data_IF_255760199156
#
_entry.id   IF_255760199156
#
_cell.length_a   1.000
_cell.length_b   1.000
_cell.length_c   1.000
_cell.angle_alpha   90.00
_cell.angle_beta   90.00
_cell.angle_gamma   90.00
#
_symmetry.space_group_name_H-M   'P 1'
#
loop_
_entity.id
_entity.type
_entity.pdbx_description
1 polymer ?
#
# COMPACT_ATOMS: atom_id res chain seq x y z
N UNK A 1 2.42 1.01 -8.35
CA UNK A 1 3.06 0.33 -6.96
C UNK A 1 2.42 0.38 -5.97
N UNK A 2 1.07 1.80 -5.66
CA UNK A 2 0.60 1.11 -4.00
C UNK A 2 -0.82 1.33 -4.47
N UNK A 3 -1.75 1.05 -3.31
CA UNK A 3 -3.42 0.31 -3.78
C UNK A 3 -3.81 -0.95 -4.07
N UNK A 4 -2.89 -1.74 -4.11
CA UNK A 4 -3.12 -3.35 -4.27
C UNK A 4 -3.60 -4.17 -2.67
N UNK A 5 -3.76 -3.28 -1.63
CA UNK A 5 -4.14 -4.08 -0.42
C UNK A 5 -5.81 -3.74 -0.18
N UNK A 6 -6.58 -4.14 -1.27
CA UNK A 6 -7.91 -3.96 -1.83
C UNK A 6 -8.60 -5.30 -1.11
N UNK A 7 -10.04 -4.78 -0.44
CA UNK A 7 -10.75 -5.80 0.33
C UNK A 7 -11.34 -6.16 -0.98
N UNK A 8 -11.78 -7.53 -1.63
CA UNK A 8 -12.55 -8.48 -1.87
C UNK A 8 -13.89 -8.37 -1.52
N UNK A 9 -14.85 -7.01 -2.05
CA UNK A 9 -15.77 -6.65 -1.28
C UNK A 9 -17.55 -7.32 -1.15
N UNK A 10 -16.91 -7.75 -2.61
CA UNK A 10 -18.64 -9.10 -2.80
C UNK A 10 -18.38 -10.01 -1.79
N UNK A 11 -17.39 -10.82 -1.45
CA UNK A 11 -17.55 -11.73 -0.71
C UNK A 11 -17.28 -11.61 0.84
N UNK A 12 -16.81 -10.47 1.22
CA UNK A 12 -17.07 -9.51 2.38
C UNK A 12 -18.93 -9.92 2.90
N UNK A 13 -18.80 -10.31 4.45
CA UNK A 13 -20.03 -10.13 4.78
C UNK A 13 -20.04 -8.23 5.36
N UNK A 14 -21.58 -7.73 5.42
CA UNK A 14 -22.05 -6.75 5.73
C UNK A 14 -21.30 -5.99 6.75
N UNK A 15 -20.89 -6.58 8.12
CA UNK A 15 -20.26 -5.79 9.12
C UNK A 15 -18.86 -5.70 8.96
N UNK A 16 -18.03 -6.79 8.16
CA UNK A 16 -16.81 -6.69 7.80
C UNK A 16 -16.58 -5.39 6.37
N UNK A 17 -17.69 -5.01 5.44
CA UNK A 17 -17.48 -3.82 4.92
C UNK A 17 -17.88 -2.52 5.14
N UNK A 18 -18.85 -2.61 6.25
CA UNK A 18 -19.20 -1.39 7.16
C UNK A 18 -17.62 -1.35 7.76
N UNK A 19 -17.13 -1.95 8.62
CA UNK A 19 -16.22 -2.42 9.13
C UNK A 19 -14.77 -1.30 8.46
N UNK A 20 -14.97 -1.77 6.92
CA UNK A 20 -13.75 -1.73 6.11
C UNK A 20 -13.76 -0.54 5.69
N UNK A 21 -15.07 0.35 5.52
CA UNK A 21 -15.43 1.26 5.26
C UNK A 21 -15.16 2.93 6.24
N UNK A 22 -15.44 2.35 7.32
CA UNK A 22 -15.30 3.20 8.59
C UNK A 22 -13.96 3.07 8.65
N UNK A 23 -13.06 2.39 8.44
CA UNK A 23 -11.24 2.61 8.98
C UNK A 23 -10.81 3.57 7.70
N UNK A 24 -11.56 3.19 6.68
CA UNK A 24 -11.07 3.93 5.19
C UNK A 24 -11.46 5.64 5.27
N UNK A 25 -13.15 5.72 6.22
CA UNK A 25 -13.05 7.35 6.66
C UNK A 25 -12.53 7.18 7.57
N UNK A 26 -11.82 6.42 8.66
CA UNK A 26 -11.17 7.08 9.71
C UNK A 26 -9.89 7.86 8.74
N UNK A 27 -9.22 6.71 8.25
CA UNK A 27 -7.81 7.65 7.99
C UNK A 27 -8.09 8.75 7.02
N UNK A 28 -9.35 9.03 6.05
CA UNK A 28 -9.53 9.78 5.22
C UNK A 28 -9.72 11.25 6.03
N UNK A 29 -10.16 11.23 7.06
CA UNK A 29 -10.46 12.51 8.26
C UNK A 29 -9.49 12.23 8.89
N UNK A 30 -8.04 11.67 9.51
CA UNK A 30 -6.84 11.97 10.14
C UNK A 30 -6.08 12.69 8.86
N UNK A 31 -5.95 12.18 7.48
CA UNK A 31 -5.43 12.87 6.67
C UNK A 31 -6.01 14.66 6.82
N UNK A 32 -7.33 14.90 6.79
CA UNK A 32 -7.62 15.97 6.74
C UNK A 32 -7.61 17.02 8.22
N UNK A 33 -7.54 16.16 8.81
CA UNK A 33 -7.06 17.04 10.29
C UNK A 33 -5.47 17.38 10.36
N UNK A 34 -4.57 16.24 9.91
CA UNK A 34 -3.68 16.51 10.02
C UNK A 34 -2.72 17.53 9.05
N UNK A 35 -3.16 17.38 7.63
CA UNK A 35 -2.47 17.85 6.62
C UNK A 35 -3.54 18.51 5.81
N UNK A 36 -4.50 18.77 6.30
CA UNK A 36 -5.41 19.60 5.34
C UNK A 36 -6.22 18.72 4.40
N UNK A 37 -7.22 19.73 3.69
CA UNK A 37 -8.33 19.21 2.80
C UNK A 37 -7.47 18.45 1.68
N UNK A 38 -6.69 19.20 1.26
CA UNK A 38 -5.66 18.63 -0.36
C UNK A 38 -5.68 16.94 0.16
N UNK A 39 -4.65 17.03 1.66
CA UNK A 39 -4.07 15.69 1.87
C UNK A 39 -4.85 14.23 1.46
N UNK A 40 -6.19 14.50 1.80
CA UNK A 40 -7.38 13.84 1.19
C UNK A 40 -6.91 12.85 -0.34
N UNK A 41 -6.64 13.61 -0.99
CA UNK A 41 -6.50 13.81 -2.50
C UNK A 41 -5.32 12.15 -2.51
N UNK A 42 -4.29 11.93 -1.34
CA UNK A 42 -3.38 11.17 -1.43
C UNK A 42 -4.22 9.87 -0.84
N UNK A 43 -5.14 9.77 -0.18
CA UNK A 43 -6.01 8.78 0.59
C UNK A 43 -5.69 7.24 -0.54
N UNK A 44 -4.80 6.52 0.25
CA UNK A 44 -4.77 4.74 -0.41
C UNK A 44 -5.90 3.83 0.24
N UNK A 45 -5.32 2.42 -0.35
CA UNK A 45 -6.10 1.32 0.63
C UNK A 45 -5.29 0.39 1.26
N UNK A 46 -3.97 1.15 0.82
CA UNK A 46 -2.91 0.01 1.41
C UNK A 46 -2.44 0.96 3.15
N UNK A 47 -2.95 1.80 3.06
CA UNK A 47 -2.84 2.67 4.58
C UNK A 47 -3.82 2.37 5.37
N UNK A 48 -5.22 1.49 4.41
CA UNK A 48 -6.33 1.32 5.35
C UNK A 48 -6.20 0.19 5.66
N UNK A 49 -5.52 -0.86 4.88
CA UNK A 49 -4.71 -2.06 5.71
C UNK A 49 -3.96 -2.12 6.82
N UNK A 50 -2.93 -1.45 6.57
CA UNK A 50 -2.00 -0.94 7.79
C UNK A 50 -2.67 -0.69 9.04
N UNK A 51 -4.08 0.21 8.96
CA UNK A 51 -4.65 0.50 10.10
C UNK A 51 -5.56 -0.33 10.48
N UNK A 52 -5.94 -1.19 9.55
CA UNK A 52 -6.62 -2.63 10.60
C UNK A 52 -5.90 -3.67 11.00
N UNK A 53 -5.03 -3.83 10.74
CA UNK A 53 -3.57 -5.16 10.60
C UNK A 53 -3.24 -4.27 12.28
N UNK A 54 -2.74 -2.83 12.38
CA UNK A 54 -2.01 -2.86 13.79
C UNK A 54 -3.22 -2.22 14.51
N UNK A 55 -4.54 -2.22 14.66
CA UNK A 55 -5.66 -1.86 15.31
C UNK A 55 -5.88 -3.26 15.47
N UNK A 56 -6.30 -4.39 14.61
CA UNK A 56 -6.11 -5.74 15.18
C UNK A 56 -5.24 -6.07 16.48
N UNK A 57 -3.62 -5.95 16.25
CA UNK A 57 -3.02 -6.29 17.29
C UNK A 57 -2.56 -5.47 18.37
N UNK A 58 -2.86 -3.77 18.21
CA UNK A 58 -2.73 -3.35 19.14
C UNK A 58 -4.13 -3.04 20.25
N UNK A 59 -5.03 -3.67 19.43
CA UNK A 59 -6.53 -2.61 19.78
C UNK A 59 -6.53 -1.14 20.96
N UNK A 60 -6.10 -0.20 20.02
CA UNK A 60 -6.32 1.15 20.64
C UNK A 60 -7.98 1.58 21.09
N UNK A 61 -8.04 2.64 21.69
CA UNK A 61 -9.45 3.23 21.64
C UNK A 61 -9.70 3.77 20.40
N UNK A 62 -10.95 3.57 19.84
CA UNK A 62 -11.04 4.53 19.24
C UNK A 62 -12.37 4.93 18.95
N UNK A 63 -12.08 6.37 17.96
CA UNK A 63 -13.29 7.23 18.35
C UNK A 63 -14.19 6.91 17.03
N UNK A 64 -15.49 6.57 17.28
CA UNK A 64 -16.40 5.89 16.29
C UNK A 64 -17.65 7.01 16.08
N UNK A 65 -18.00 7.28 14.93
CA UNK A 65 -19.04 8.31 14.62
C UNK A 65 -19.39 8.64 13.41
N UNK A 66 -20.66 9.02 13.01
CA UNK A 66 -21.03 9.12 11.32
C UNK A 66 -21.24 10.84 10.80
N UNK A 67 -20.48 10.88 9.86
CA UNK A 67 -20.65 11.73 9.23
C UNK A 67 -20.63 12.40 7.93
N UNK A 68 -21.14 12.87 7.26
CA UNK A 68 -21.23 13.73 5.51
C UNK A 68 -19.72 13.90 5.38
N UNK A 69 -19.70 13.67 4.34
CA UNK A 69 -18.15 14.31 3.72
C UNK A 69 -18.42 15.28 2.18
N UNK A 70 -17.20 15.45 1.73
CA UNK A 70 -17.16 16.18 0.39
C UNK A 70 -17.75 15.34 -0.57
N UNK A 71 -17.52 13.96 -0.99
CA UNK A 71 -16.91 13.36 -1.36
C UNK A 71 -19.23 12.86 -1.21
N UNK A 72 -19.57 12.46 0.11
CA UNK A 72 -20.92 12.54 0.07
C UNK A 72 -21.35 13.19 1.14
N UNK A 73 -22.65 14.23 0.72
CA UNK A 73 -22.74 15.76 1.22
C UNK A 73 -24.33 15.32 1.58
N UNK A 74 -25.09 13.83 1.18
CA UNK A 74 -26.08 13.54 1.47
C UNK A 74 -26.05 12.49 2.57
N UNK A 75 -25.65 12.01 2.61
CA UNK A 75 -25.78 10.61 3.39
C UNK A 75 -24.39 10.86 4.39
N UNK A 76 -24.72 10.27 5.95
CA UNK A 76 -23.09 10.26 7.01
C UNK A 76 -23.10 9.00 6.86
N UNK A 77 -21.91 8.89 6.58
CA UNK A 77 -21.04 7.25 6.67
C UNK A 77 -20.12 7.42 7.67
N UNK A 78 -19.93 5.55 8.34
CA UNK A 78 -19.12 5.54 9.75
C UNK A 78 -17.66 5.77 9.48
N UNK A 79 -17.50 6.27 10.70
CA UNK A 79 -16.15 6.41 10.58
C UNK A 79 -15.29 5.98 11.88
N UNK A 80 -14.06 5.04 12.23
CA UNK A 80 -13.42 4.93 13.34
C UNK A 80 -12.04 5.20 12.67
N UNK A 81 -11.77 6.32 14.21
CA UNK A 81 -10.35 7.19 14.26
C UNK A 81 -9.64 6.57 15.76
N UNK A 82 -8.21 6.26 15.29
CA UNK A 82 -7.46 6.26 16.53
C UNK A 82 -5.91 6.58 16.24
N UNK A 83 -4.98 6.47 17.31
CA UNK A 83 -3.62 6.85 16.90
C UNK A 83 -3.18 6.13 15.78
N UNK A 84 -3.52 4.88 15.77
CA UNK A 84 -3.19 4.18 14.41
C UNK A 84 -3.36 4.82 12.70
N UNK A 85 -4.97 5.27 12.87
CA UNK A 85 -5.04 6.31 11.70
C UNK A 85 -4.43 7.56 11.76
N UNK A 86 -4.15 8.10 12.36
CA UNK A 86 -3.04 9.25 12.43
C UNK A 86 -2.06 8.91 11.74
N UNK A 87 -0.90 7.78 12.45
CA UNK A 87 -0.13 7.35 11.91
C UNK A 87 -0.21 6.60 10.60
N UNK A 88 -0.58 5.89 10.24
CA UNK A 88 -1.11 5.73 8.49
C UNK A 88 -0.98 6.68 7.92
N UNK A 89 -1.44 7.68 8.29
CA UNK A 89 -2.10 9.23 7.14
C UNK A 89 -0.45 9.45 7.58
N UNK A 90 0.62 9.88 8.56
CA UNK A 90 1.55 10.18 8.52
C UNK A 90 2.36 9.39 7.04
N UNK A 91 2.54 7.97 7.28
CA UNK A 91 3.03 7.60 6.53
C UNK A 91 2.22 7.37 4.72
N UNK A 92 1.46 7.60 5.06
CA UNK A 92 0.84 8.00 3.74
C UNK A 92 1.35 9.48 3.24
N UNK A 93 1.15 10.31 3.91
CA UNK A 93 1.90 11.21 3.63
C UNK A 93 3.37 11.84 2.99
N UNK A 94 4.38 10.87 3.71
CA UNK A 94 5.59 10.60 3.41
C UNK A 94 5.86 9.91 1.79
N UNK A 95 5.02 8.71 1.84
CA UNK A 95 4.89 7.80 0.46
C UNK A 95 4.46 8.98 -0.75
N UNK A 96 3.10 9.26 -0.56
CA UNK A 96 3.08 10.53 -1.60
C UNK A 96 4.07 11.15 -2.37
N UNK A 97 4.33 11.68 -0.75
CA UNK A 97 5.55 12.75 -1.42
C UNK A 97 6.79 12.72 -1.76
N UNK A 98 7.39 11.42 -1.37
CA UNK A 98 8.57 10.74 -1.85
C UNK A 98 8.31 10.08 -3.68
N UNK A 99 7.01 9.89 -4.02
CA UNK A 99 6.58 9.14 -4.96
C UNK A 99 6.38 10.09 -5.68
N UNK A 100 6.06 11.23 -5.79
CA UNK A 100 5.81 12.50 -6.56
C UNK A 100 7.14 13.76 -6.99
N UNK A 101 8.41 12.95 -6.05
CA UNK A 101 9.60 13.48 -6.24
C UNK A 101 10.35 12.75 -7.17
N UNK A 102 10.24 11.29 -7.27
CA UNK A 102 10.79 10.39 -8.09
C UNK A 102 10.16 10.43 -9.87
N UNK A 103 8.47 10.83 -9.36
CA UNK A 103 7.96 10.96 -10.68
C UNK A 103 8.26 12.17 -11.57
N UNK A 104 8.85 13.10 -10.82
CA UNK A 104 9.25 13.92 -10.75
C UNK A 104 10.64 13.99 -11.56
N UNK A 105 11.67 13.03 -10.91
CA UNK A 105 12.87 13.44 -11.50
C UNK A 105 12.79 12.33 -12.34
N UNK A 106 11.48 11.36 -12.50
CA UNK A 106 12.21 9.95 -13.95
C UNK A 106 11.57 10.70 -15.58
N UNK A 107 9.96 11.19 -15.47
CA UNK A 107 9.16 11.77 -15.89
C UNK A 107 9.21 13.41 -16.53
N UNK A 108 9.76 14.03 -15.67
CA UNK A 108 9.63 15.62 -15.53
C UNK A 108 8.03 16.00 -15.32
N UNK A 109 7.34 15.40 -15.23
CA UNK A 109 5.87 15.03 -14.92
C UNK A 109 5.67 16.85 -13.86
N UNK A 110 5.04 17.83 -14.46
CA UNK A 110 4.99 19.39 -13.90
C UNK A 110 3.98 19.03 -12.90
N UNK A 111 2.81 18.19 -12.65
CA UNK A 111 2.16 18.06 -12.09
C UNK A 111 2.58 17.34 -10.87
N UNK A 112 3.42 16.02 -10.52
CA UNK A 112 4.18 15.57 -9.98
C UNK A 112 4.67 16.60 -8.73
N UNK A 113 5.55 17.46 -9.91
CA UNK A 113 6.43 18.57 -8.74
C UNK A 113 5.59 19.25 -8.57
N UNK A 114 4.40 19.95 -8.68
CA UNK A 114 3.02 21.01 -7.85
C UNK A 114 2.96 19.80 -6.78
N UNK A 115 2.63 19.02 -6.74
CA UNK A 115 1.80 17.80 -5.60
C UNK A 115 3.05 17.82 -5.04
N UNK A 116 4.16 17.48 -5.46
CA UNK A 116 5.04 17.18 -3.97
C UNK A 116 5.30 18.77 -3.58
N UNK A 117 5.32 19.90 -4.10
CA UNK A 117 5.50 21.31 -3.63
C UNK A 117 4.56 20.89 -2.17
N UNK A 118 3.35 20.96 -2.61
CA UNK A 118 2.34 20.96 -2.08
C UNK A 118 2.00 20.19 -0.60
N UNK A 119 2.33 19.11 -0.65
CA UNK A 119 2.66 17.82 0.43
C UNK A 119 4.35 17.80 1.01
N UNK A 120 5.43 19.38 0.95
CA UNK A 120 6.32 18.99 1.48
C UNK A 120 6.38 19.46 2.58
N UNK A 121 5.73 20.93 3.27
CA UNK A 121 5.47 20.71 4.84
C UNK A 121 5.13 20.04 5.46
N UNK A 122 3.77 18.87 4.72
CA UNK A 122 3.79 18.08 5.87
C UNK A 122 4.43 16.95 6.02
N UNK A 123 5.16 16.34 4.70
CA UNK A 123 6.23 15.18 5.16
C UNK A 123 7.60 15.96 6.16
N UNK A 124 7.97 17.56 5.65
CA UNK A 124 9.21 17.60 7.31
C UNK A 124 8.50 17.40 8.26
N UNK A 125 7.34 17.79 8.51
CA UNK A 125 6.64 17.74 10.06
C UNK A 125 6.29 15.67 10.54
N UNK A 126 6.40 14.96 9.03
CA UNK A 126 6.15 13.39 9.16
C UNK A 126 7.79 13.22 9.71
N UNK A 127 8.45 13.49 8.88
CA UNK A 127 9.91 12.97 9.33
C UNK A 127 10.48 13.69 10.28
N UNK A 128 10.18 14.76 10.86
CA UNK A 128 10.64 15.14 12.56
C UNK A 128 10.09 14.17 13.69
N UNK A 129 8.91 13.77 12.98
CA UNK A 129 8.27 12.48 14.01
C UNK A 129 8.53 11.39 13.70
N UNK A 130 8.76 10.94 12.72
CA UNK A 130 9.17 9.20 12.28
C UNK A 130 10.16 9.29 11.41
N UNK A 131 11.24 9.79 11.68
CA UNK A 131 12.73 9.82 11.37
C UNK A 131 13.18 8.68 10.84
N UNK A 132 12.85 7.15 11.13
CA UNK A 132 13.36 5.90 11.04
C UNK A 132 12.28 5.61 9.89
N UNK A 133 11.36 5.85 9.73
CA UNK A 133 10.39 5.24 8.86
C UNK A 133 10.82 5.99 7.32
N UNK A 134 10.92 7.29 7.68
CA UNK A 134 11.04 8.25 6.72
C UNK A 134 12.30 8.05 5.72
N UNK A 135 13.48 7.86 6.71
CA UNK A 135 14.88 7.04 5.97
C UNK A 135 14.72 5.84 5.87
N UNK A 136 13.97 4.94 6.08
CA UNK A 136 13.76 3.87 5.27
C UNK A 136 12.91 4.31 4.13
N UNK A 137 12.30 4.70 3.45
CA UNK A 137 11.17 5.33 2.78
C UNK A 137 12.60 6.01 1.11
N UNK A 138 13.06 7.00 1.70
CA UNK A 138 14.10 7.78 1.12
C UNK A 138 15.40 6.54 0.32
N UNK A 139 15.73 5.58 1.72
CA UNK A 139 16.97 4.89 1.05
C UNK A 139 16.33 4.07 0.09
N UNK A 140 15.32 3.08 0.07
CA UNK A 140 15.14 2.13 -0.97
C UNK A 140 14.55 2.90 -2.16
N UNK A 141 13.83 4.16 -2.56
CA UNK A 141 13.61 4.85 -3.68
C UNK A 141 14.67 5.22 -4.24
N UNK A 142 15.92 5.36 -3.18
CA UNK A 142 17.26 5.63 -3.83
C UNK A 142 18.05 4.55 -4.62
N UNK A 143 17.61 3.31 -3.92
CA UNK A 143 18.55 2.13 -4.02
C UNK A 143 17.41 1.62 -5.20
N UNK A 144 16.35 1.46 -5.56
CA UNK A 144 15.49 1.03 -6.56
C UNK A 144 16.32 2.47 -7.72
N UNK A 145 16.06 3.63 -7.50
CA UNK A 145 16.66 3.99 -8.77
C UNK A 145 17.94 4.13 -9.61
N UNK A 146 18.84 3.75 -7.99
CA UNK A 146 19.88 3.51 -8.96
C UNK A 146 20.30 1.63 -9.71
N UNK A 147 19.21 0.90 -9.30
CA UNK A 147 19.22 -0.28 -10.17
C UNK A 147 18.61 -0.04 -11.52
N UNK A 148 17.84 0.71 -11.83
CA UNK A 148 16.56 1.33 -12.50
C UNK A 148 17.95 1.99 -13.68
N UNK A 149 18.71 2.81 -13.10
CA UNK A 149 19.33 4.03 -13.70
C UNK A 149 21.00 3.05 -14.16
N UNK A 150 21.17 1.89 -13.65
CA UNK A 150 21.96 0.72 -14.31
C UNK A 150 21.47 -0.12 -15.45
N UNK A 151 20.45 -0.20 -15.39
CA UNK A 151 19.20 -0.79 -16.24
C UNK A 151 19.29 -2.34 -15.62
N UNK A 152 19.72 -2.61 -14.47
CA UNK A 152 19.63 -4.21 -13.77
C UNK A 152 18.69 -4.40 -13.95
N UNK A 153 18.28 -5.83 -14.55
CA UNK A 153 16.87 -6.82 -14.61
C UNK A 153 17.40 -7.89 -13.40
N UNK A 154 17.05 -7.02 -12.45
CA UNK A 154 17.19 -8.44 -11.36
C UNK A 154 15.61 -7.71 -10.01
N UNK A 155 15.06 -8.85 -10.60
CA UNK A 155 13.45 -8.89 -9.78
C UNK A 155 13.82 -9.02 -8.03
N UNK A 156 14.74 -9.69 -7.62
CA UNK A 156 14.71 -10.03 -6.44
C UNK A 156 15.46 -8.82 -5.66
N UNK A 157 16.53 -7.84 -6.23
CA UNK A 157 17.19 -6.79 -5.82
C UNK A 157 16.24 -5.78 -5.57
N UNK A 158 15.21 -5.50 -6.62
CA UNK A 158 14.23 -4.60 -6.91
C UNK A 158 13.32 -4.68 -5.59
N UNK A 159 12.51 -5.76 -5.55
CA UNK A 159 11.70 -6.14 -5.09
C UNK A 159 12.40 -5.94 -3.50
N UNK A 160 13.74 -6.61 -2.98
CA UNK A 160 14.20 -6.31 -1.49
C UNK A 160 14.25 -4.67 -1.02
N UNK A 161 14.23 -3.42 -1.97
CA UNK A 161 14.08 -2.44 -1.86
C UNK A 161 12.71 -1.89 -1.27
N UNK A 162 11.73 -2.58 -2.04
CA UNK A 162 10.54 -2.27 -1.60
C UNK A 162 9.86 -3.04 -0.51
N UNK A 163 10.36 -4.47 -0.22
CA UNK A 163 10.25 -4.91 1.30
C UNK A 163 10.75 -4.40 2.35
N UNK A 164 12.02 -3.90 2.37
CA UNK A 164 13.04 -3.26 3.49
C UNK A 164 12.38 -1.37 3.54
N UNK A 165 11.19 -1.05 2.63
CA UNK A 165 11.05 0.15 3.32
C UNK A 165 9.73 -0.35 3.82
N UNK A 166 9.05 -1.30 3.78
CA UNK A 166 7.63 -1.81 4.02
C UNK A 166 7.54 -2.68 5.64
N UNK A 167 9.04 -2.85 5.79
CA UNK A 167 9.11 -3.42 7.17
C UNK A 167 9.21 -2.52 8.21
N UNK A 168 9.35 -0.82 7.64
CA UNK A 168 9.80 0.17 8.65
C UNK A 168 8.29 0.91 8.75
N UNK A 169 7.59 1.01 7.68
CA UNK A 169 5.88 1.31 7.18
C UNK A 169 5.37 0.38 8.74
N UNK A 170 5.26 -0.49 8.42
CA UNK A 170 4.24 -1.63 9.35
C UNK A 170 5.16 -1.75 10.94
N UNK A 171 6.20 -1.30 11.28
CA UNK A 171 6.51 -1.14 12.47
C UNK A 171 6.31 0.27 13.37
N UNK A 172 4.84 0.30 14.27
CA UNK A 172 4.63 1.51 14.48
C UNK A 172 5.57 1.95 15.61
N UNK A 173 5.75 0.61 16.57
CA UNK A 173 6.56 0.85 17.75
C UNK A 173 7.41 -0.08 18.01
N UNK A 174 8.65 0.09 18.57
CA UNK A 174 9.79 -0.90 18.55
C UNK A 174 9.19 -1.82 19.61
N UNK A 175 8.58 -3.06 19.86
CA UNK A 175 8.19 -3.99 20.80
C UNK A 175 8.68 -5.46 20.56
N UNK A 176 7.98 -6.46 21.49
CA UNK A 176 7.87 -7.78 20.89
C UNK A 176 7.35 -8.34 19.54
N UNK A 177 6.29 -7.42 18.80
CA UNK A 177 6.19 -7.81 17.41
C UNK A 177 6.23 -7.04 16.54
N UNK A 178 7.53 -6.31 16.45
CA UNK A 178 8.56 -5.14 15.34
C UNK A 178 9.17 -6.88 14.60
N UNK A 179 9.41 -7.79 15.07
CA UNK A 179 10.38 -8.21 14.22
C UNK A 179 9.09 -9.64 13.44
N UNK A 180 7.97 -9.79 14.31
CA UNK A 180 7.14 -10.49 12.87
C UNK A 180 6.43 -9.84 11.86
N UNK A 181 6.14 -8.32 12.26
CA UNK A 181 5.42 -7.78 11.33
C UNK A 181 6.69 -6.72 10.48
N UNK A 182 7.87 -6.71 10.74
CA UNK A 182 8.96 -6.33 9.64
C UNK A 182 9.29 -8.04 8.63
N UNK A 183 8.89 -9.00 8.98
CA UNK A 183 8.98 -10.40 8.41
C UNK A 183 7.59 -10.32 7.06
N UNK A 184 6.71 -9.89 7.82
CA UNK A 184 5.68 -10.20 7.40
C UNK A 184 5.31 -8.66 6.04
N UNK A 185 6.10 -7.73 6.58
CA UNK A 185 5.73 -6.38 5.62
C UNK A 185 6.92 -6.59 4.08
N UNK A 186 8.03 -7.10 4.83
CA UNK A 186 9.22 -7.50 3.87
C UNK A 186 8.37 -8.25 2.78
N UNK A 187 8.03 -9.52 3.23
CA UNK A 187 7.16 -10.54 1.92
C UNK A 187 6.34 -9.80 1.32
N UNK A 188 5.69 -8.98 1.85
CA UNK A 188 4.40 -8.52 1.26
C UNK A 188 4.68 -7.49 0.47
N UNK A 189 5.82 -6.27 0.74
CA UNK A 189 6.92 -5.41 -0.29
C UNK A 189 6.65 -5.95 -1.11
N UNK A 190 7.65 -6.88 -0.97
CA UNK A 190 8.14 -7.89 -2.43
C UNK A 190 7.07 -8.25 -3.08
N UNK A 191 6.08 -8.78 -2.51
CA UNK A 191 5.07 -8.78 -3.32
C UNK A 191 4.56 -8.71 -4.57
N UNK A 192 4.35 -7.21 -3.47
CA UNK A 192 3.42 -5.95 -4.17
C UNK A 192 4.26 -5.31 -5.01
N UNK A 193 5.65 -5.13 -5.63
CA UNK A 193 6.14 -4.49 -6.02
C UNK A 193 6.50 -5.62 -7.51
N UNK A 194 6.59 -7.08 -7.10
CA UNK A 194 6.69 -8.02 -8.16
C UNK A 194 5.19 -7.98 -9.22
N UNK A 195 4.07 -7.70 -8.18
CA UNK A 195 3.03 -7.41 -8.51
C UNK A 195 2.73 -6.45 -9.45
N UNK A 196 3.46 -5.78 -9.53
CA UNK A 196 3.50 -4.04 -10.15
C UNK A 196 3.99 -4.36 -11.68
N UNK A 197 5.45 -4.68 -11.11
CA UNK A 197 6.14 -5.13 -12.41
C UNK A 197 5.86 -5.94 -13.05
N UNK A 198 4.71 -7.19 -13.21
CA UNK A 198 4.48 -8.13 -13.63
C UNK A 198 2.99 -7.77 -14.30
N UNK A 199 2.24 -6.78 -13.84
CA UNK A 199 1.20 -6.25 -14.83
C UNK A 199 1.37 -5.26 -15.97
N UNK A 200 2.43 -4.17 -15.36
CA UNK A 200 3.18 -3.24 -16.37
C UNK A 200 3.80 -3.69 -17.47
N UNK A 201 4.52 -5.02 -17.23
CA UNK A 201 5.68 -5.17 -18.26
C UNK A 201 5.23 -5.08 -19.87
N UNK A 202 4.06 -5.17 -20.46
CA UNK A 202 4.19 -4.96 -21.85
C UNK A 202 4.54 -3.35 -22.08
N UNK A 203 3.37 -2.91 -21.43
CA UNK A 203 3.27 -1.12 -21.10
C UNK A 203 4.76 -0.88 -20.82
N UNK A 204 5.64 -1.22 -20.01
CA UNK A 204 6.58 -0.60 -19.44
C UNK A 204 7.97 -0.89 -20.86
N UNK A 205 7.90 -2.24 -21.23
CA UNK A 205 8.90 -2.49 -22.73
C UNK A 205 8.25 -1.63 -23.64
N UNK A 206 7.00 -1.48 -24.33
CA UNK A 206 6.48 -0.29 -25.14
C UNK A 206 7.23 0.50 -25.01
N UNK A 207 6.64 1.41 -24.08
CA UNK A 207 7.16 3.00 -23.22
C UNK A 207 9.07 2.47 -23.32
N UNK A 208 9.71 1.52 -23.10
CA UNK A 208 10.99 2.06 -23.09
C UNK A 208 11.60 1.93 -21.29
N UNK A 209 10.16 1.97 -20.53
CA UNK A 209 10.57 2.26 -19.02
C UNK A 209 11.53 1.10 -18.27
N UNK A 210 12.06 1.45 -17.46
CA UNK A 210 12.86 0.48 -16.78
C UNK A 210 11.51 -1.12 -15.79
N UNK A 211 11.43 -2.42 -15.98
CA UNK A 211 10.89 -3.25 -15.67
C UNK A 211 11.91 -4.33 -15.85
N UNK A 212 11.70 -4.90 -14.15
CA UNK A 212 12.90 -6.33 -13.62
C UNK A 212 12.31 -7.60 -14.40
N UNK A 213 11.52 -7.25 -14.70
CA UNK A 213 10.67 -8.45 -15.49
C UNK A 213 11.20 -8.58 -17.04
N UNK A 214 11.71 -7.45 -17.58
CA UNK A 214 11.75 -7.10 -19.05
C UNK A 214 12.49 -8.42 -20.19
N UNK A 215 13.21 -9.29 -19.55
CA UNK A 215 13.61 -10.21 -20.32
C UNK A 215 12.81 -11.25 -20.17
N UNK A 216 11.74 -11.25 -19.91
CA UNK A 216 10.43 -12.28 -19.71
C UNK A 216 9.14 -11.86 -20.81
N UNK A 217 9.45 -10.35 -21.82
CA UNK A 217 8.20 -9.88 -22.39
C UNK A 217 7.64 -10.37 -23.48
N UNK A 218 6.43 -10.77 -23.74
CA UNK A 218 5.75 -11.75 -25.06
C UNK A 218 6.05 -13.08 -24.80
N UNK A 219 6.93 -13.98 -23.34
CA UNK A 219 6.46 -15.46 -23.32
C UNK A 219 4.82 -15.71 -22.69
N UNK A 220 4.88 -16.64 -23.41
CA UNK A 220 3.52 -17.15 -23.71
C UNK A 220 3.21 -17.94 -22.15
N UNK A 221 4.32 -18.09 -21.04
CA UNK A 221 4.23 -18.96 -19.67
C UNK A 221 4.24 -17.95 -18.64
N UNK A 222 4.28 -16.33 -18.86
CA UNK A 222 4.50 -15.68 -17.88
C UNK A 222 3.38 -15.51 -16.81
N UNK A 223 2.12 -15.56 -17.06
CA UNK A 223 0.53 -16.01 -16.22
C UNK A 223 1.27 -17.37 -15.15
N UNK A 224 1.52 -18.54 -15.19
CA UNK A 224 2.35 -19.14 -14.10
C UNK A 224 3.52 -18.82 -13.78
N UNK A 225 4.47 -18.43 -14.40
CA UNK A 225 5.70 -17.93 -13.50
C UNK A 225 5.11 -16.95 -12.74
N UNK A 226 4.46 -15.71 -13.28
CA UNK A 226 4.81 -14.56 -12.22
C UNK A 226 3.47 -15.03 -11.10
N UNK A 227 2.58 -16.26 -11.27
CA UNK A 227 1.78 -16.43 -10.41
C UNK A 227 2.74 -17.72 -9.37
N UNK A 228 3.25 -17.87 -9.35
CA UNK A 228 4.18 -18.52 -8.44
C UNK A 228 5.46 -18.08 -8.00
N UNK A 229 6.11 -17.41 -8.78
CA UNK A 229 6.84 -16.27 -8.17
C UNK A 229 6.05 -15.29 -6.46
N UNK A 230 4.80 -15.13 -7.14
CA UNK A 230 4.24 -13.99 -6.28
C UNK A 230 3.44 -15.00 -4.88
N UNK A 231 2.89 -16.30 -5.15
CA UNK A 231 2.35 -17.14 -4.26
C UNK A 231 3.75 -17.50 -3.30
N UNK A 232 4.61 -17.77 -3.61
CA UNK A 232 5.77 -17.56 -2.60
C UNK A 232 6.05 -16.35 -1.68
N UNK A 233 6.08 -15.40 -2.40
CA UNK A 233 6.26 -13.96 -1.14
C UNK A 233 5.10 -13.95 -0.84
N UNK A 234 3.82 -13.85 -1.03
CA UNK A 234 2.30 -14.26 -0.13
C UNK A 234 2.30 -15.46 1.15
N UNK A 235 2.90 -16.75 0.70
CA UNK A 235 3.32 -17.75 1.66
C UNK A 235 3.99 -17.09 2.65
N UNK A 236 5.19 -16.84 2.33
CA UNK A 236 6.03 -15.75 3.51
C UNK A 236 5.13 -15.06 4.59
N UNK A 237 4.57 -14.12 3.62
CA UNK A 237 3.69 -12.82 4.43
C UNK A 237 2.63 -13.58 4.92
N UNK A 238 2.03 -14.66 4.94
CA UNK A 238 0.60 -15.84 5.58
C UNK A 238 1.40 -16.23 6.91
N UNK A 239 2.44 -16.86 6.40
CA UNK A 239 3.27 -17.57 7.45
C UNK A 239 3.46 -16.74 8.83
N UNK A 240 4.15 -15.27 8.75
CA UNK A 240 4.21 -14.66 9.72
C UNK A 240 3.14 -13.79 9.86
N UNK A 241 1.71 -13.66 9.20
CA UNK A 241 0.66 -13.06 9.22
C UNK A 241 0.22 -13.78 10.45
N UNK A 242 0.18 -14.96 10.40
CA UNK A 242 -0.30 -15.92 11.26
C UNK A 242 0.29 -16.53 12.71
N UNK A 243 1.14 -15.71 12.97
CA UNK A 243 1.94 -16.02 14.36
C UNK A 243 1.76 -14.43 14.75
N UNK A 244 0.84 -13.65 14.12
CA UNK A 244 0.84 -12.06 15.39
C UNK A 244 -0.81 -12.62 15.88
N UNK A 245 -1.08 -12.22 17.06
CA UNK A 245 -2.16 -12.38 17.92
C UNK A 245 -3.11 -11.05 17.50
N UNK A 246 -3.17 -11.28 16.64
CA UNK A 246 -4.70 -10.88 16.08
C UNK A 246 -5.74 -11.08 16.60
N UNK A 247 -6.70 -9.99 17.03
CA UNK A 247 -7.41 -9.91 18.17
C UNK A 247 -9.23 -9.82 16.70
N UNK A 248 -9.26 -8.85 16.48
CA UNK A 248 -10.18 -8.33 15.72
C UNK A 248 -9.92 -8.19 14.03
N UNK A 249 -10.85 -8.04 13.11
CA UNK A 249 -10.37 -7.82 11.71
C UNK A 249 -9.84 -8.50 10.67
N UNK A 250 -9.45 -10.23 11.58
CA UNK A 250 -9.17 -11.30 10.73
C UNK A 250 -9.73 -11.58 9.58
N UNK A 251 -11.06 -11.74 9.76
CA UNK A 251 -11.67 -12.23 8.16
C UNK A 251 -10.99 -11.44 7.28
N UNK A 252 -10.99 -10.25 7.76
CA UNK A 252 -11.28 -8.72 6.66
C UNK A 252 -9.76 -8.66 6.18
N UNK A 253 -9.07 -8.95 7.09
CA UNK A 253 -7.49 -8.91 7.00
C UNK A 253 -7.04 -10.14 5.62
N UNK A 254 -7.74 -11.33 5.86
CA UNK A 254 -7.43 -12.20 5.35
C UNK A 254 -8.16 -12.02 4.00
N UNK A 255 -9.31 -11.89 3.84
CA UNK A 255 -9.64 -11.37 2.91
C UNK A 255 -8.47 -10.44 1.90
N UNK A 256 -8.69 -9.62 2.20
CA UNK A 256 -7.40 -8.29 1.89
C UNK A 256 -6.04 -9.41 1.03
N UNK A 257 -5.76 -9.91 1.88
CA UNK A 257 -4.16 -10.84 1.69
C UNK A 257 -4.60 -11.81 0.63
N UNK A 258 -5.20 -12.81 0.84
CA UNK A 258 -5.56 -14.14 0.14
C UNK A 258 -6.58 -13.81 -1.26
N UNK A 259 -7.62 -12.95 -1.47
CA UNK A 259 -8.57 -12.78 -2.54
C UNK A 259 -8.12 -10.79 -3.30
N UNK A 260 -8.18 -10.39 -2.07
CA UNK A 260 -8.07 -8.65 -2.83
C UNK A 260 -6.85 -8.45 -3.43
N UNK A 261 -5.58 -8.85 -3.06
CA UNK A 261 -4.26 -8.68 -3.93
C UNK A 261 -4.19 -9.03 -4.88
N UNK A 262 -5.18 -10.59 -5.44
CA UNK A 262 -4.94 -11.17 -6.18
C UNK A 262 -6.00 -10.40 -7.48
N UNK A 263 -6.77 -9.33 -7.14
CA UNK A 263 -7.69 -8.78 -8.21
C UNK A 263 -6.99 -8.26 -9.29
N UNK A 264 -5.93 -7.63 -9.32
CA UNK A 264 -5.28 -6.88 -10.50
C UNK A 264 -4.33 -7.66 -11.07
N UNK A 265 -3.82 -9.18 -10.15
CA UNK A 265 -3.19 -10.50 -11.93
C UNK A 265 -4.63 -11.26 -12.42
N UNK A 266 -5.32 -11.23 -11.90
CA UNK A 266 -6.74 -12.26 -12.56
C UNK A 266 -7.75 -11.07 -13.45
N UNK A 267 -6.97 -9.78 -13.47
CA UNK A 267 -7.62 -9.08 -14.35
C UNK A 267 -6.71 -9.11 -15.81
N UNK A 268 -5.56 -8.62 -15.35
CA UNK A 268 -4.29 -8.76 -16.22
C UNK A 268 -4.29 -9.77 -17.52
N UNK A 269 -4.15 -11.34 -16.82
CA UNK A 269 -4.05 -12.50 -17.09
C UNK A 269 -5.17 -13.43 -17.04
N UNK A 270 -6.15 -13.22 -16.64
CA UNK A 270 -7.29 -14.06 -16.59
C UNK A 270 -8.67 -13.55 -17.31
N UNK A 271 -8.34 -12.19 -17.39
CA UNK A 271 -9.35 -11.36 -18.34
C UNK A 271 -10.91 -11.38 -17.26
N UNK A 272 -10.56 -12.09 -15.94
CA UNK A 272 -12.06 -11.49 -15.24
C UNK A 272 -12.22 -9.60 -14.96
N UNK A 273 -13.26 -9.45 -14.85
CA UNK A 273 -13.77 -7.84 -15.49
C UNK A 273 -13.73 -7.27 -13.69
N UNK A 274 -12.80 -6.74 -13.44
CA UNK A 274 -12.78 -5.97 -11.91
C UNK A 274 -14.11 -5.11 -11.49
N UNK A 275 -14.99 -4.60 -12.50
CA UNK A 275 -16.39 -3.88 -12.43
C UNK A 275 -16.87 -4.80 -11.25
N UNK A 276 -16.42 -5.65 -11.01
CA UNK A 276 -16.88 -6.97 -9.53
C UNK A 276 -16.58 -6.73 -8.50
N UNK A 277 -16.28 -5.60 -8.07
CA UNK A 277 -16.01 -5.10 -6.46
C UNK A 277 -14.90 -4.50 -6.00
N UNK A 278 -13.74 -3.76 -6.91
CA UNK A 278 -12.76 -2.95 -6.17
C UNK A 278 -13.13 -1.71 -6.69
N UNK A 279 -13.73 -0.94 -6.63
CA UNK A 279 -14.48 0.46 -6.76
C UNK A 279 -14.62 1.02 -5.43
N UNK A 280 -13.85 2.51 -5.53
CA UNK A 280 -14.22 3.38 -4.38
C UNK A 280 -15.15 2.93 -3.54
N UNK A 281 -14.93 3.36 -2.29
CA UNK A 281 -15.95 2.81 -1.34
C UNK A 281 -16.17 4.69 -1.18
#
# INVERSE_FOLDING_TARGET
>A
MFGYLVAATKVLENEDLTRYKSVYCGLCRSLSRCFGQTARLTLNFDMTFLVLLLGSLYEPEEQQGDQTCVRHPIEAHPYAMSELTDYAAHMNIAMAYLKCLDDWKDDRRVTAWAEARTLKAGYETVKAKYPRQCGAIEQALKELSALEDAGREDPDAAAACFGAMMREIFVFREDRWAEPLRSMADALGRFVYLLDAAIDLEDDVAHGSYNPFRSFAGDADNEERFRDILRMQLGECIFWFDRLPLVQDVNLLKNILCVGLWAAFNQKYIGEDPKDGSGPV
#
